data_IF_758843146247
#
_entry.id   IF_758843146247
#
_cell.length_a   1.000
_cell.length_b   1.000
_cell.length_c   1.000
_cell.angle_alpha   90.00
_cell.angle_beta   90.00
_cell.angle_gamma   90.00
#
_symmetry.space_group_name_H-M   'P 1'
#
loop_
_entity.id
_entity.type
_entity.pdbx_description
1 polymer ?
#
# COMPACT_ATOMS: atom_id res chain seq x y z
N UNK A 1 15.53 -14.11 -31.62
CA UNK A 1 14.29 -14.00 -31.62
C UNK A 1 13.54 -14.53 -30.09
N UNK A 2 13.70 -15.48 -29.48
CA UNK A 2 13.48 -15.57 -28.13
C UNK A 2 14.52 -14.78 -26.72
N UNK A 3 15.31 -14.66 -27.13
CA UNK A 3 16.37 -13.72 -26.07
C UNK A 3 15.77 -12.12 -25.34
N UNK A 4 14.91 -11.42 -27.23
CA UNK A 4 14.27 -10.26 -27.09
C UNK A 4 12.69 -10.05 -26.19
N UNK A 5 12.35 -11.00 -26.25
CA UNK A 5 11.32 -11.33 -25.35
C UNK A 5 11.67 -11.61 -23.90
N UNK A 6 12.22 -12.33 -23.29
CA UNK A 6 12.62 -12.56 -22.47
C UNK A 6 12.73 -11.10 -21.61
N UNK A 7 14.08 -10.31 -22.16
CA UNK A 7 14.37 -9.61 -21.70
C UNK A 7 13.41 -8.18 -21.20
N UNK A 8 12.53 -7.98 -22.51
CA UNK A 8 11.50 -6.80 -22.24
C UNK A 8 10.71 -7.36 -20.92
N UNK A 9 10.12 -8.46 -21.14
CA UNK A 9 9.13 -9.26 -19.95
C UNK A 9 9.81 -9.29 -18.69
N UNK A 10 11.31 -9.55 -18.30
CA UNK A 10 11.78 -9.33 -17.07
C UNK A 10 11.74 -7.83 -16.80
N UNK A 11 11.65 -6.53 -17.27
CA UNK A 11 12.00 -5.05 -16.96
C UNK A 11 10.28 -4.79 -16.53
N UNK A 12 9.51 -5.49 -17.39
CA UNK A 12 8.01 -5.31 -17.49
C UNK A 12 7.84 -5.79 -15.98
N UNK A 13 8.11 -6.98 -15.78
CA UNK A 13 7.71 -8.13 -14.60
C UNK A 13 8.55 -7.36 -12.98
N UNK A 14 9.53 -6.52 -13.26
CA UNK A 14 10.54 -5.75 -11.99
C UNK A 14 9.25 -4.71 -11.77
N UNK A 15 8.52 -3.85 -12.23
CA UNK A 15 7.72 -2.85 -12.18
C UNK A 15 6.92 -3.19 -11.13
N UNK A 16 5.99 -4.45 -11.51
CA UNK A 16 5.42 -4.94 -10.02
C UNK A 16 5.65 -5.58 -8.96
N UNK A 17 6.50 -5.77 -9.21
CA UNK A 17 7.61 -7.27 -7.74
C UNK A 17 8.29 -6.03 -7.29
N UNK A 18 8.54 -5.00 -7.84
CA UNK A 18 9.37 -3.37 -7.37
C UNK A 18 8.05 -2.83 -6.27
N UNK A 19 6.82 -2.56 -6.93
CA UNK A 19 5.64 -1.91 -6.50
C UNK A 19 5.13 -2.84 -5.20
N UNK A 20 5.30 -4.41 -5.70
CA UNK A 20 4.69 -5.19 -4.01
C UNK A 20 5.85 -5.25 -2.86
N UNK A 21 7.10 -5.00 -3.55
CA UNK A 21 8.47 -5.18 -2.53
C UNK A 21 8.42 -3.82 -1.34
N UNK A 22 7.50 -2.44 -2.58
CA UNK A 22 7.74 -0.81 -1.53
C UNK A 22 6.30 -0.94 -0.98
N UNK A 23 5.31 -1.65 -1.43
CA UNK A 23 4.55 -1.71 -0.28
C UNK A 23 4.02 -2.30 1.33
N UNK A 24 4.97 -3.77 0.74
CA UNK A 24 5.33 -4.58 1.86
C UNK A 24 6.59 -4.04 2.57
N UNK A 25 7.38 -3.21 1.88
CA UNK A 25 8.44 -2.23 3.13
C UNK A 25 7.86 -1.54 3.82
N UNK A 26 6.31 -0.59 3.32
CA UNK A 26 6.18 0.49 3.72
C UNK A 26 5.36 -0.60 5.23
N UNK A 27 4.68 -1.57 4.58
CA UNK A 27 3.77 -1.99 5.99
C UNK A 27 4.64 -2.90 7.04
N UNK A 28 6.01 -3.42 6.75
CA UNK A 28 6.29 -3.86 7.47
C UNK A 28 7.39 -3.16 8.08
N UNK A 29 7.76 -1.88 7.91
CA UNK A 29 8.02 -0.32 9.01
C UNK A 29 6.33 0.46 9.49
N UNK A 30 5.74 0.38 9.42
CA UNK A 30 4.22 0.54 10.02
C UNK A 30 4.19 -0.51 11.35
N UNK A 31 4.83 -2.34 10.84
CA UNK A 31 4.44 -3.04 11.64
C UNK A 31 5.55 -3.10 12.82
N UNK A 32 6.58 -2.88 12.70
CA UNK A 32 8.27 -2.34 13.50
C UNK A 32 7.69 -1.52 14.67
N UNK A 33 7.15 -0.66 13.60
CA UNK A 33 6.86 1.23 14.46
C UNK A 33 5.80 0.89 15.44
N UNK A 34 4.59 0.01 14.90
CA UNK A 34 3.57 -0.22 15.81
C UNK A 34 4.20 -1.39 17.48
N UNK A 35 4.79 -2.57 17.22
CA UNK A 35 5.64 -3.31 17.78
C UNK A 35 6.40 -2.42 18.85
N UNK A 36 7.01 -1.52 18.73
CA UNK A 36 7.90 -0.61 19.53
C UNK A 36 6.96 0.24 20.34
N UNK A 37 5.90 1.39 19.51
CA UNK A 37 4.88 1.55 20.70
C UNK A 37 4.42 0.25 21.66
N UNK A 38 3.86 -0.44 21.59
CA UNK A 38 3.44 -1.49 22.39
C UNK A 38 4.11 -1.66 23.58
N UNK A 39 5.70 -1.98 22.75
CA UNK A 39 6.86 -2.51 23.65
C UNK A 39 6.89 -1.53 24.89
N UNK A 40 6.82 -0.03 24.65
CA UNK A 40 6.94 1.06 25.34
C UNK A 40 6.11 1.52 26.14
N UNK A 41 4.68 1.40 25.54
CA UNK A 41 3.14 1.11 26.42
C UNK A 41 3.73 0.07 27.27
N UNK A 42 3.87 -1.11 27.11
CA UNK A 42 4.43 -2.75 28.09
C UNK A 42 5.06 -1.79 29.45
N UNK A 43 6.06 -1.16 28.86
CA UNK A 43 7.10 -1.03 30.24
C UNK A 43 6.86 0.23 30.78
N UNK A 44 6.17 0.97 30.85
CA UNK A 44 5.37 2.11 31.62
C UNK A 44 4.40 1.72 31.91
N UNK A 45 3.88 0.61 31.45
CA UNK A 45 2.83 0.20 32.40
C UNK A 45 3.42 -0.77 33.39
N UNK A 46 4.33 -1.23 33.67
CA UNK A 46 5.47 -1.79 34.22
C UNK A 46 6.01 -0.99 35.61
N UNK A 47 6.37 -0.01 35.08
CA UNK A 47 6.94 1.06 36.09
C UNK A 47 6.00 1.69 37.03
N UNK A 48 4.80 2.13 36.11
CA UNK A 48 3.44 2.69 36.82
C UNK A 48 3.09 1.53 38.27
N UNK A 49 2.97 0.55 37.97
CA UNK A 49 2.70 -0.69 38.61
C UNK A 49 4.13 -1.07 39.84
N UNK A 50 5.07 -0.55 39.44
CA UNK A 50 5.66 -0.45 40.77
C UNK A 50 6.33 1.03 41.70
N UNK A 51 5.34 1.64 41.47
CA UNK A 51 5.25 2.84 42.09
C UNK A 51 6.28 3.81 41.76
N UNK A 52 6.91 3.90 40.44
CA UNK A 52 7.77 4.73 40.03
C UNK A 52 7.20 6.23 39.45
N UNK A 53 7.48 7.21 39.28
CA UNK A 53 6.84 8.63 38.77
C UNK A 53 7.52 8.22 37.00
N UNK A 54 6.06 8.41 36.55
CA UNK A 54 6.59 8.33 35.02
C UNK A 54 6.09 9.97 34.32
N UNK A 55 7.04 10.51 33.63
CA UNK A 55 6.76 12.09 33.14
C UNK A 55 5.86 11.34 32.22
N UNK A 56 4.71 12.31 32.35
CA UNK A 56 3.51 12.09 31.13
C UNK A 56 4.02 12.16 29.89
N UNK A 57 3.81 10.96 29.06
CA UNK A 57 4.37 10.98 27.59
C UNK A 57 3.19 11.62 26.63
N UNK A 58 3.26 13.13 26.37
CA UNK A 58 2.32 13.68 25.46
C UNK A 58 2.55 13.09 24.69
N UNK A 59 2.24 11.99 24.29
CA UNK A 59 1.92 11.45 22.59
C UNK A 59 1.29 11.90 21.75
N UNK A 60 1.45 12.87 21.12
CA UNK A 60 0.86 13.40 19.94
C UNK A 60 -1.40 13.36 19.86
N UNK A 61 -1.39 13.85 20.96
CA UNK A 61 -3.35 13.56 21.31
C UNK A 61 -3.95 14.51 19.89
N UNK A 62 -3.25 15.61 19.60
CA UNK A 62 -3.84 16.57 18.52
C UNK A 62 -3.63 15.80 17.18
N UNK A 63 -2.52 15.37 16.51
CA UNK A 63 -2.51 14.82 15.22
C UNK A 63 -3.34 13.24 15.25
N UNK A 64 -3.65 12.50 16.48
CA UNK A 64 -4.25 11.41 15.94
C UNK A 64 -5.64 11.65 16.32
N UNK A 65 -6.24 13.03 17.05
CA UNK A 65 -7.54 13.41 16.86
C UNK A 65 -7.88 13.75 15.10
N UNK A 66 -7.04 14.86 14.37
CA UNK A 66 -7.41 15.40 13.32
C UNK A 66 -7.24 14.04 12.35
N UNK A 67 -6.34 12.82 12.35
CA UNK A 67 -5.81 11.89 11.78
C UNK A 67 -7.45 11.10 11.83
N UNK A 68 -8.18 10.66 12.81
CA UNK A 68 -9.26 10.00 13.11
C UNK A 68 -10.25 10.81 12.95
N UNK A 69 -10.30 11.94 12.63
CA UNK A 69 -11.88 12.59 12.35
C UNK A 69 -12.44 11.98 11.25
N UNK A 70 -13.54 12.06 11.23
CA UNK A 70 -14.18 12.04 10.16
C UNK A 70 -14.97 13.15 8.99
N UNK A 71 -14.75 13.28 8.38
CA UNK A 71 -15.33 13.81 7.31
C UNK A 71 -16.75 13.22 6.01
N UNK A 72 -17.72 13.87 5.61
CA UNK A 72 -18.52 13.59 4.60
C UNK A 72 -17.68 14.39 3.37
N UNK A 73 -18.06 13.27 2.32
CA UNK A 73 -18.09 13.53 0.76
C UNK A 73 -19.12 13.47 0.08
N UNK A 74 -19.91 14.57 -0.09
CA UNK A 74 -20.99 14.65 -0.86
C UNK A 74 -21.19 13.93 -2.11
N UNK A 75 -21.80 12.73 -2.44
CA UNK A 75 -22.20 11.64 -3.36
C UNK A 75 -21.50 10.64 -3.59
N UNK A 76 -20.37 10.63 -2.42
CA UNK A 76 -19.37 9.09 -2.33
C UNK A 76 -19.83 8.41 -1.19
N UNK A 77 -19.97 9.34 -0.19
CA UNK A 77 -19.61 8.68 1.62
C UNK A 77 -20.10 9.75 2.52
N UNK A 78 -21.22 9.04 3.34
CA UNK A 78 -21.51 9.66 4.57
C UNK A 78 -20.48 10.25 5.39
N UNK A 79 -19.42 9.47 5.65
CA UNK A 79 -18.77 9.48 6.47
C UNK A 79 -17.55 8.98 6.21
N UNK A 80 -16.08 9.26 5.93
CA UNK A 80 -14.86 8.43 5.89
C UNK A 80 -13.67 9.26 6.58
N UNK A 81 -12.80 8.36 7.26
CA UNK A 81 -11.72 8.83 8.04
C UNK A 81 -10.61 9.71 7.26
N UNK A 82 -10.08 10.47 7.77
CA UNK A 82 -9.03 11.22 7.12
C UNK A 82 -8.24 10.51 6.62
N UNK A 83 -7.78 9.56 7.78
CA UNK A 83 -6.54 8.77 7.51
C UNK A 83 -6.92 8.01 6.22
N UNK A 84 -7.92 7.36 5.86
CA UNK A 84 -8.33 6.67 4.89
C UNK A 84 -8.46 7.51 3.88
N UNK A 85 -8.61 8.28 2.96
CA UNK A 85 -8.48 9.91 2.61
C UNK A 85 -7.01 9.52 2.28
N UNK A 86 -6.07 9.61 2.57
CA UNK A 86 -4.66 10.20 2.98
C UNK A 86 -3.80 8.86 2.72
N UNK A 87 -4.49 7.92 2.57
CA UNK A 87 -4.28 6.78 2.25
C UNK A 87 -4.36 6.29 0.93
N UNK A 88 -5.49 6.46 0.55
CA UNK A 88 -6.24 6.45 -0.95
C UNK A 88 -5.15 6.83 -1.94
N UNK A 89 -5.32 8.34 -1.17
CA UNK A 89 -4.78 9.34 -2.58
C UNK A 89 -2.82 8.74 -2.39
N UNK A 90 -2.30 8.20 -1.41
CA UNK A 90 -0.94 7.41 -1.52
C UNK A 90 -0.69 6.94 -2.24
N UNK A 91 -1.85 5.80 -1.98
CA UNK A 91 -2.19 4.75 -3.09
C UNK A 91 -2.03 4.78 -4.65
N UNK A 92 -3.16 5.74 -4.87
CA UNK A 92 -3.17 6.00 -6.51
C UNK A 92 -1.58 6.71 -7.06
N UNK A 93 -1.10 7.32 -5.71
CA UNK A 93 0.04 8.51 -6.22
C UNK A 93 1.29 7.11 -6.20
N UNK A 94 1.14 5.72 -5.75
CA UNK A 94 2.37 5.22 -5.81
C UNK A 94 1.80 4.90 -7.12
N UNK A 95 1.10 3.90 -7.40
CA UNK A 95 0.43 3.22 -8.52
C UNK A 95 0.79 4.04 -9.66
N UNK A 96 0.44 5.57 -9.62
CA UNK A 96 1.09 6.42 -10.61
C UNK A 96 2.34 6.63 -11.05
N UNK A 97 2.99 6.39 -10.26
CA UNK A 97 4.57 6.91 -10.34
C UNK A 97 5.48 5.40 -10.63
N UNK A 98 5.21 3.90 -10.11
CA UNK A 98 5.50 2.92 -10.74
C UNK A 98 4.97 2.73 -12.35
N UNK A 99 3.72 2.61 -12.53
CA UNK A 99 3.28 2.69 -13.69
C UNK A 99 4.23 3.74 -15.14
N UNK A 100 4.30 4.98 -14.78
CA UNK A 100 4.31 6.14 -15.07
C UNK A 100 5.85 6.69 -15.13
N UNK A 101 6.53 6.52 -14.14
CA UNK A 101 8.02 7.08 -13.50
C UNK A 101 9.02 6.19 -13.05
N UNK A 102 8.93 4.98 -13.13
CA UNK A 102 9.71 3.92 -12.55
C UNK A 102 11.11 3.83 -12.90
N UNK A 103 11.93 3.97 -12.92
CA UNK A 103 13.04 4.02 -14.05
C UNK A 103 13.22 2.75 -14.34
N UNK A 104 13.29 2.80 -16.10
CA UNK A 104 13.62 1.79 -16.96
C UNK A 104 14.81 1.94 -17.31
N UNK A 105 15.77 1.16 -17.63
CA UNK A 105 17.00 0.74 -18.56
C UNK A 105 16.51 0.11 -18.83
N UNK A 106 15.70 0.66 -20.50
CA UNK A 106 15.59 0.31 -21.74
C UNK A 106 17.04 -0.32 -22.32
N UNK A 107 17.27 -1.58 -22.23
CA UNK A 107 18.51 -1.99 -22.89
C UNK A 107 18.41 -1.56 -24.48
N UNK A 108 19.21 -0.91 -25.18
CA UNK A 108 19.52 -0.05 -25.76
C UNK A 108 18.82 -0.36 -27.40
N UNK A 109 18.42 -1.48 -27.33
CA UNK A 109 17.58 -1.57 -29.01
C UNK A 109 16.35 -1.29 -29.37
N UNK A 110 15.48 -1.44 -28.59
CA UNK A 110 13.80 -0.54 -28.99
C UNK A 110 13.43 0.20 -27.66
N UNK A 111 12.95 1.38 -29.13
CA UNK A 111 12.19 2.63 -28.59
C UNK A 111 10.79 1.57 -28.60
N UNK A 112 9.89 0.83 -27.18
CA UNK A 112 8.79 0.43 -27.31
C UNK A 112 8.09 2.51 -27.13
N UNK A 113 7.13 2.77 -27.46
CA UNK A 113 6.21 3.65 -27.33
C UNK A 113 6.16 3.83 -25.42
N UNK A 114 6.04 4.74 -25.21
CA UNK A 114 5.42 4.90 -23.69
C UNK A 114 4.38 4.14 -23.24
N UNK A 115 3.61 4.62 -24.18
CA UNK A 115 2.11 3.74 -23.84
C UNK A 115 2.15 2.58 -23.63
N UNK A 116 2.90 2.01 -24.74
CA UNK A 116 3.22 0.41 -24.48
C UNK A 116 3.72 -0.19 -23.48
N UNK A 117 4.72 0.87 -23.08
CA UNK A 117 5.29 0.45 -21.48
C UNK A 117 4.56 0.35 -20.32
N UNK A 118 3.58 1.47 -20.22
CA UNK A 118 2.70 1.71 -19.01
C UNK A 118 1.89 1.37 -19.18
N UNK A 119 1.02 0.33 -20.55
CA UNK A 119 0.25 -1.01 -20.46
C UNK A 119 0.91 -1.92 -20.00
N UNK A 120 2.00 -2.35 -20.26
CA UNK A 120 2.36 -3.45 -19.66
C UNK A 120 2.43 -3.09 -18.06
N UNK A 121 3.13 -2.19 -17.71
CA UNK A 121 3.31 -2.13 -16.26
C UNK A 121 1.64 -2.26 -15.89
N UNK A 122 1.02 -1.42 -16.07
CA UNK A 122 -0.43 -1.54 -15.70
C UNK A 122 -0.47 -2.77 -15.12
N UNK A 123 -0.81 -3.51 -15.97
CA UNK A 123 -1.26 -5.54 -15.76
C UNK A 123 -0.17 -5.92 -14.77
N UNK A 124 1.16 -5.85 -14.42
CA UNK A 124 1.85 -6.04 -13.61
C UNK A 124 1.37 -5.22 -11.84
N UNK A 125 1.40 -4.18 -12.37
CA UNK A 125 1.07 -3.62 -11.01
C UNK A 125 -0.34 -3.44 -9.94
N UNK A 126 -1.26 -3.94 -11.06
CA UNK A 126 -3.05 -4.31 -11.06
C UNK A 126 -2.78 -5.68 -10.77
N UNK A 127 -2.00 -6.68 -10.95
CA UNK A 127 -1.54 -8.53 -10.52
C UNK A 127 -1.00 -8.38 -9.09
N UNK A 128 0.02 -7.13 -8.82
CA UNK A 128 0.07 -7.00 -7.46
C UNK A 128 -0.47 -6.45 -6.47
N UNK A 129 -1.40 -5.27 -6.94
CA UNK A 129 -2.16 -4.77 -6.03
C UNK A 129 -3.70 -6.19 -5.34
N UNK A 130 -4.22 -7.15 -6.83
CA UNK A 130 -4.96 -8.85 -6.24
C UNK A 130 -3.93 -9.08 -5.18
N UNK A 131 -3.16 -9.44 -5.05
CA UNK A 131 -2.07 -10.32 -4.64
C UNK A 131 -2.04 -9.57 -2.99
N UNK A 132 -1.81 -8.53 -2.96
CA UNK A 132 -1.63 -7.38 -1.89
C UNK A 132 -3.18 -7.53 -1.24
N UNK A 133 -4.49 -7.37 -1.97
CA UNK A 133 -5.74 -7.20 -1.60
C UNK A 133 -6.22 -8.50 -0.90
N UNK A 134 -5.66 -9.86 -1.59
CA UNK A 134 -5.82 -11.33 -1.05
C UNK A 134 -5.31 -11.78 0.46
N UNK A 135 -4.28 -11.10 0.36
CA UNK A 135 -3.13 -10.98 1.13
C UNK A 135 -3.72 -10.04 2.64
N UNK A 136 -4.01 -9.22 2.64
CA UNK A 136 -4.76 -8.82 3.42
C UNK A 136 -5.89 -9.33 4.20
N UNK A 137 -7.14 -9.83 3.11
CA UNK A 137 -8.28 -10.32 3.42
C UNK A 137 -8.17 -11.56 4.40
N UNK A 138 -7.33 -12.11 3.93
CA UNK A 138 -6.97 -13.63 5.07
C UNK A 138 -7.52 -13.55 6.42
N UNK A 139 -7.93 -13.66 7.43
CA UNK A 139 -7.96 -13.63 8.45
C UNK A 139 -7.56 -14.65 9.74
N UNK A 140 -6.76 -13.76 10.16
CA UNK A 140 -6.13 -14.27 11.30
C UNK A 140 -4.54 -14.38 10.58
N UNK A 141 -4.39 -13.61 9.14
CA UNK A 141 -2.99 -13.09 8.83
C UNK A 141 -1.64 -12.70 10.02
N UNK A 142 -0.93 -13.55 9.71
CA UNK A 142 0.39 -12.94 10.50
C UNK A 142 0.66 -11.26 10.29
N UNK A 143 0.47 -10.75 8.93
CA UNK A 143 0.44 -9.29 9.13
C UNK A 143 -0.87 -8.84 9.66
N UNK A 144 -1.79 -9.00 9.90
CA UNK A 144 -2.88 -8.60 10.76
C UNK A 144 -2.34 -8.37 12.11
N UNK A 145 -1.96 -9.61 12.60
CA UNK A 145 -1.58 -9.10 14.16
C UNK A 145 -0.13 -8.89 14.33
N UNK A 146 0.57 -8.93 13.47
CA UNK A 146 2.34 -7.59 13.36
C UNK A 146 1.86 -5.92 13.58
N UNK A 147 1.07 -5.79 12.48
CA UNK A 147 0.45 -4.58 12.37
C UNK A 147 -0.35 -4.04 13.33
N UNK A 148 -1.44 -5.13 14.32
CA UNK A 148 -2.18 -4.68 15.03
C UNK A 148 -4.03 -4.22 14.67
N UNK A 149 -3.55 -4.48 12.98
CA UNK A 149 -5.12 -3.73 12.54
C UNK A 149 -6.03 -4.87 12.80
N UNK A 150 -7.27 -4.62 13.20
CA UNK A 150 -8.80 -5.17 13.72
C UNK A 150 -8.99 -6.01 11.76
N UNK A 151 -9.56 -6.86 12.05
CA UNK A 151 -10.23 -7.38 10.59
C UNK A 151 -10.86 -5.93 9.72
N UNK A 152 -11.76 -5.64 10.40
CA UNK A 152 -12.76 -4.68 9.71
C UNK A 152 -12.11 -3.19 9.71
N UNK A 153 -11.00 -2.92 10.15
CA UNK A 153 -9.61 -1.76 9.59
C UNK A 153 -8.57 -2.27 8.35
N UNK A 154 -9.27 -4.04 7.72
CA UNK A 154 -8.36 -4.15 7.15
C UNK A 154 -9.69 -4.07 5.48
N UNK A 155 -10.26 -4.05 5.91
CA UNK A 155 -11.64 -4.13 4.49
C UNK A 155 -11.75 -3.06 3.72
N UNK A 156 -11.23 -1.75 4.26
CA UNK A 156 -11.59 -0.60 3.04
C UNK A 156 -10.24 -0.82 2.46
N UNK A 157 -9.18 -0.96 2.69
CA UNK A 157 -7.42 -1.73 2.22
C UNK A 157 -7.80 -2.61 0.93
N UNK A 158 -8.38 -3.79 1.68
CA UNK A 158 -8.79 -4.31 0.63
C UNK A 158 -9.45 -4.51 -0.66
N UNK A 159 -10.88 -3.27 -0.22
CA UNK A 159 -11.85 -2.74 -1.29
C UNK A 159 -11.21 -1.98 -2.10
N UNK A 160 -10.30 -1.05 -1.74
CA UNK A 160 -9.32 0.02 -2.70
C UNK A 160 -8.10 -1.11 -3.26
N UNK A 161 -7.41 -1.93 -3.03
CA UNK A 161 -6.66 -2.78 -3.88
C UNK A 161 -7.30 -3.46 -4.84
N UNK A 162 -8.20 -4.03 -4.66
CA UNK A 162 -8.93 -4.69 -5.95
C UNK A 162 -9.95 -4.09 -6.49
N UNK A 163 -10.25 -2.43 -6.16
CA UNK A 163 -10.63 -1.37 -7.00
C UNK A 163 -9.61 -1.11 -7.90
N UNK A 164 -8.56 -0.85 -7.84
CA UNK A 164 -7.50 0.01 -8.28
C UNK A 164 -6.91 -1.53 -9.14
N UNK A 165 -6.66 -2.32 -8.82
CA UNK A 165 -6.38 -3.34 -10.12
C UNK A 165 -6.88 -4.11 -10.97
N UNK A 166 -8.29 -3.89 -11.01
CA UNK A 166 -9.76 -4.00 -11.44
C UNK A 166 -9.09 -2.75 -12.58
N UNK A 167 -9.16 -1.78 -11.75
CA UNK A 167 -9.25 -0.62 -12.79
C UNK A 167 -7.59 -0.84 -14.40
N UNK A 168 -6.83 -0.79 -12.97
CA UNK A 168 -5.49 -0.93 -13.95
C UNK A 168 -5.73 -2.39 -15.05
N UNK A 169 -6.04 -3.70 -14.62
CA UNK A 169 -6.37 -4.51 -15.54
C UNK A 169 -7.73 -4.19 -16.82
N UNK A 170 -8.50 -3.20 -16.28
CA UNK A 170 -9.53 -3.15 -17.67
C UNK A 170 -8.84 -1.85 -18.56
N UNK A 171 -7.70 -1.17 -18.01
CA UNK A 171 -7.22 -0.30 -18.94
C UNK A 171 -6.50 -0.85 -19.75
N UNK A 172 -5.70 -2.05 -19.39
CA UNK A 172 -4.90 -3.06 -20.20
C UNK A 172 -5.42 -3.30 -21.20
N UNK A 173 -6.80 -4.20 -20.69
CA UNK A 173 -7.55 -4.86 -21.72
C UNK A 173 -7.86 -3.59 -22.98
N UNK A 174 -8.24 -2.99 -22.72
CA UNK A 174 -9.09 -1.57 -23.53
C UNK A 174 -7.67 -1.21 -24.35
N UNK A 175 -6.77 -1.21 -24.09
CA UNK A 175 -5.58 -0.91 -25.03
C UNK A 175 -5.57 -1.52 -25.86
N UNK A 176 -5.49 -3.23 -25.53
CA UNK A 176 -5.07 -4.39 -26.26
C UNK A 176 -6.54 -4.46 -27.83
N UNK A 177 -7.52 -4.24 -27.57
CA UNK A 177 -8.16 -4.07 -28.32
C UNK A 177 -8.58 -3.03 -29.17
#
# INVERSE_FOLDING_TARGET
MSLWISVNILHVFQAGYSYALFIWGLFLFYAIGEQIHRVLIYLRRRRLTKGQDVVPFRAFPRWQRTINATTAIPLITNSIAIKHIIYIVGLLAVNFIFIFFAPFTVAGWYILPVADISNRRCIYVGLANFSIAITIVTRNSIASKLASFSFDELIPFHRWYTRIGLAECAVHIGYQM
#
